data_IF_818893769940
#
_entry.id   IF_818893769940
#
_cell.length_a   1.000
_cell.length_b   1.000
_cell.length_c   1.000
_cell.angle_alpha   90.00
_cell.angle_beta   90.00
_cell.angle_gamma   90.00
#
_symmetry.space_group_name_H-M   'P 1'
#
loop_
_entity.id
_entity.type
_entity.pdbx_description
1 polymer ?
#
# COMPACT_ATOMS: atom_id res chain seq x y z
N UNK A 1 24.66 7.83 4.82
CA UNK A 1 23.80 6.78 4.09
C UNK A 1 22.32 7.93 3.41
N UNK A 2 21.94 7.35 2.53
CA UNK A 2 20.81 7.73 2.32
C UNK A 2 19.62 7.71 3.03
N UNK A 3 19.24 8.40 3.64
CA UNK A 3 17.54 8.55 4.65
C UNK A 3 16.78 8.27 4.00
N UNK A 4 15.91 6.98 4.25
CA UNK A 4 14.19 6.64 4.24
C UNK A 4 13.44 7.47 5.81
N UNK A 5 12.33 7.66 4.89
CA UNK A 5 11.42 8.99 5.44
C UNK A 5 10.06 7.71 5.83
N UNK A 6 9.66 7.26 6.75
CA UNK A 6 8.72 6.30 6.77
C UNK A 6 7.51 7.09 7.68
N UNK A 7 6.08 7.03 6.77
CA UNK A 7 5.21 7.31 7.44
C UNK A 7 4.08 6.65 7.42
N UNK A 8 3.47 6.04 8.80
CA UNK A 8 1.94 5.19 8.92
C UNK A 8 1.14 5.89 9.10
N UNK A 9 0.19 6.03 7.22
CA UNK A 9 -0.52 6.98 7.03
C UNK A 9 -1.68 6.21 7.91
N UNK A 10 -1.88 5.49 8.07
CA UNK A 10 -2.87 4.40 9.05
C UNK A 10 -2.51 3.41 10.11
N UNK A 11 -3.32 3.13 11.25
CA UNK A 11 -2.64 1.77 11.73
C UNK A 11 -4.01 0.97 12.52
N UNK A 12 -5.13 1.61 12.10
CA UNK A 12 -6.41 0.99 12.07
C UNK A 12 -6.54 -0.43 11.55
N UNK A 13 -7.73 -1.17 12.37
CA UNK A 13 -7.98 -2.33 11.28
C UNK A 13 -9.04 -2.21 10.05
N UNK A 14 -9.43 -3.03 9.25
CA UNK A 14 -10.07 -2.69 8.51
C UNK A 14 -11.49 -2.04 8.22
N UNK A 15 -11.92 -1.67 9.72
CA UNK A 15 -13.20 -0.80 9.92
C UNK A 15 -12.63 0.53 10.63
N UNK A 16 -11.01 0.67 11.05
CA UNK A 16 -10.96 1.93 11.64
C UNK A 16 -11.11 2.10 13.42
N UNK A 17 -10.69 3.39 13.81
CA UNK A 17 -11.55 3.76 14.95
C UNK A 17 -11.93 5.14 14.93
N UNK A 18 -12.66 5.47 15.47
CA UNK A 18 -13.97 4.73 15.89
C UNK A 18 -14.70 4.14 14.34
N UNK A 19 -15.09 2.49 14.58
CA UNK A 19 -15.95 2.41 13.62
C UNK A 19 -17.23 3.35 13.18
N UNK A 20 -17.74 3.01 11.63
CA UNK A 20 -18.27 3.82 11.36
C UNK A 20 -20.00 3.65 12.51
N UNK A 21 -20.45 3.09 12.91
CA UNK A 21 -21.18 3.02 13.95
C UNK A 21 -21.30 3.80 15.31
N UNK A 22 -19.96 4.48 15.32
CA UNK A 22 -19.43 5.28 16.24
C UNK A 22 -18.95 4.53 17.50
N UNK A 23 -18.56 3.17 17.43
CA UNK A 23 -18.04 2.81 18.46
C UNK A 23 -16.73 2.42 18.20
N UNK A 24 -16.22 3.05 19.56
CA UNK A 24 -15.12 3.22 20.40
C UNK A 24 -14.07 1.60 20.30
N UNK A 25 -14.64 0.97 20.94
CA UNK A 25 -14.24 -0.28 21.99
C UNK A 25 -13.76 0.33 23.08
N UNK A 26 -12.59 0.21 23.50
CA UNK A 26 -12.00 0.02 24.87
C UNK A 26 -11.12 1.46 24.85
N UNK A 27 -10.98 1.85 23.92
CA UNK A 27 -9.80 2.95 23.39
C UNK A 27 -10.36 4.34 24.12
N UNK A 28 -9.49 5.14 24.68
CA UNK A 28 -9.68 6.65 25.32
C UNK A 28 -10.16 7.62 23.96
N UNK A 29 -11.59 7.89 23.64
CA UNK A 29 -12.16 8.46 22.63
C UNK A 29 -11.49 10.30 22.46
N UNK A 30 -10.88 10.27 23.63
CA UNK A 30 -10.45 11.97 24.23
C UNK A 30 -8.43 12.27 23.10
N UNK A 31 -8.14 10.97 23.49
CA UNK A 31 -6.81 10.41 22.70
C UNK A 31 -6.93 10.51 21.20
N UNK A 32 -6.12 11.95 20.51
CA UNK A 32 -5.94 11.79 19.03
C UNK A 32 -5.42 10.54 18.54
N UNK A 33 -4.57 10.00 19.33
CA UNK A 33 -3.78 9.26 18.76
C UNK A 33 -5.12 7.57 18.53
N UNK A 34 -5.62 7.82 18.98
CA UNK A 34 -6.50 6.80 19.01
C UNK A 34 -7.95 6.66 17.90
N UNK A 35 -7.59 7.52 16.93
CA UNK A 35 -8.27 7.68 15.94
C UNK A 35 -7.50 7.43 15.04
N UNK A 36 -8.15 5.86 14.38
CA UNK A 36 -6.93 5.47 13.40
C UNK A 36 -7.80 4.85 12.32
N UNK A 37 -6.65 5.48 11.35
CA UNK A 37 -7.50 5.19 9.34
C UNK A 37 -6.70 3.83 9.69
N UNK A 38 -7.48 3.06 8.46
CA UNK A 38 -7.00 1.89 8.13
C UNK A 38 -5.52 2.03 7.76
N UNK A 39 -4.96 0.78 8.18
CA UNK A 39 -3.32 0.48 7.42
C UNK A 39 -3.14 1.27 5.66
N UNK A 40 -2.04 1.54 6.42
CA UNK A 40 -1.24 1.97 4.67
C UNK A 40 0.21 2.35 5.53
N UNK A 41 1.17 2.72 4.66
CA UNK A 41 2.52 2.77 4.31
C UNK A 41 3.01 3.49 3.27
N UNK A 42 3.76 4.93 3.54
CA UNK A 42 4.39 5.89 2.60
C UNK A 42 5.77 5.45 2.99
N UNK A 43 6.64 5.39 1.98
CA UNK A 43 8.12 5.51 2.01
C UNK A 43 8.82 6.76 1.18
N UNK A 44 9.50 7.36 1.56
CA UNK A 44 9.83 8.45 0.68
C UNK A 44 11.41 8.01 0.98
N UNK A 45 12.16 7.52 -0.12
CA UNK A 45 13.51 7.01 -0.30
C UNK A 45 14.24 7.83 -1.42
N UNK A 46 15.22 8.87 -0.88
CA UNK A 46 15.37 10.03 -2.13
C UNK A 46 14.45 10.64 -2.98
N UNK A 47 14.37 10.51 -4.33
CA UNK A 47 13.37 10.78 -5.11
C UNK A 47 12.55 9.51 -5.42
N UNK A 48 12.14 8.60 -4.82
CA UNK A 48 10.74 7.45 -4.68
C UNK A 48 9.76 7.71 -3.34
N UNK A 49 9.04 8.28 -4.16
CA UNK A 49 7.72 8.11 -3.50
C UNK A 49 7.03 6.57 -3.27
N UNK A 50 6.77 5.84 -2.45
CA UNK A 50 6.19 4.25 -2.29
C UNK A 50 4.92 4.52 -1.33
N UNK A 51 3.99 4.04 -2.32
CA UNK A 51 2.57 4.05 -0.80
C UNK A 51 2.53 2.36 -1.03
N UNK A 52 2.35 1.84 0.02
CA UNK A 52 1.56 0.47 0.30
C UNK A 52 0.24 0.22 0.79
N UNK A 53 -0.21 0.03 -0.39
CA UNK A 53 -2.09 -0.11 0.01
C UNK A 53 -2.60 1.07 -0.50
N UNK A 54 -3.77 1.11 -1.10
CA UNK A 54 -4.27 2.23 -1.75
C UNK A 54 -5.52 2.39 -0.65
N UNK A 55 -5.96 2.47 0.61
CA UNK A 55 -6.30 2.56 1.77
C UNK A 55 -7.92 3.27 1.30
N UNK A 56 -9.03 2.97 1.71
CA UNK A 56 -10.63 3.93 1.50
C UNK A 56 -10.36 5.41 1.79
N UNK A 57 -9.42 5.01 3.06
CA UNK A 57 -9.00 6.22 3.51
C UNK A 57 -7.50 7.13 3.10
N UNK A 58 -7.41 6.69 1.66
CA UNK A 58 -6.04 7.32 1.00
C UNK A 58 -6.02 9.02 0.75
N UNK A 59 -7.26 9.23 0.31
CA UNK A 59 -7.43 10.66 0.30
C UNK A 59 -7.06 11.98 1.60
N UNK A 60 -7.82 11.25 2.63
CA UNK A 60 -7.24 11.97 3.99
C UNK A 60 -5.84 11.89 4.10
N UNK A 61 -5.55 10.43 4.34
CA UNK A 61 -3.97 10.24 4.87
C UNK A 61 -2.78 11.04 3.92
N UNK A 62 -3.33 11.47 2.32
CA UNK A 62 -2.73 11.91 2.12
C UNK A 62 -2.27 13.10 1.60
N UNK A 63 -3.47 13.98 2.11
CA UNK A 63 -3.72 15.33 2.30
C UNK A 63 -3.47 15.60 3.45
N UNK A 64 -3.68 14.93 4.65
CA UNK A 64 -2.83 15.40 5.83
C UNK A 64 -1.56 15.00 6.01
N UNK A 65 -0.47 14.76 5.35
CA UNK A 65 0.42 14.43 5.64
C UNK A 65 1.30 15.62 4.29
N UNK A 66 0.54 16.18 3.68
CA UNK A 66 0.72 17.11 2.28
C UNK A 66 1.71 16.21 1.15
N UNK A 67 1.26 15.15 1.50
CA UNK A 67 2.22 14.15 -0.02
C UNK A 67 1.44 14.22 -1.40
N UNK A 68 1.86 14.85 -2.32
CA UNK A 68 1.71 15.36 -3.24
C UNK A 68 2.56 14.23 -4.92
N UNK A 69 3.01 13.37 -4.54
CA UNK A 69 3.72 12.46 -5.50
C UNK A 69 3.71 11.09 -5.03
N UNK A 70 2.98 10.25 -5.87
CA UNK A 70 3.43 8.62 -6.03
C UNK A 70 3.95 8.32 -7.35
N UNK A 71 4.98 8.04 -7.24
CA UNK A 71 5.78 7.00 -8.00
C UNK A 71 5.62 5.62 -8.20
N UNK A 72 5.08 4.78 -7.01
CA UNK A 72 4.68 3.50 -7.15
C UNK A 72 3.79 3.62 -6.35
N UNK A 73 2.90 2.02 -6.24
CA UNK A 73 2.08 1.40 -5.32
C UNK A 73 2.64 0.20 -5.40
N UNK A 74 2.51 -0.73 -3.62
CA UNK A 74 2.69 -1.65 -3.66
C UNK A 74 1.88 -2.39 -2.77
N UNK A 75 0.74 -3.45 -3.14
CA UNK A 75 -0.04 -4.21 -2.70
C UNK A 75 0.35 -5.01 -1.68
N UNK A 76 -0.28 -5.37 -0.31
CA UNK A 76 -0.07 -6.40 0.36
C UNK A 76 -0.65 -7.23 0.25
N UNK A 77 -2.03 -7.17 -0.24
CA UNK A 77 -3.04 -8.35 -0.47
C UNK A 77 -4.44 -7.77 -0.68
N UNK A 78 -5.43 -8.28 -1.08
CA UNK A 78 -6.47 -8.36 -2.03
C UNK A 78 -8.42 -7.69 -0.84
N UNK A 79 -7.64 -7.18 0.12
CA UNK A 79 -8.90 -6.78 1.15
C UNK A 79 -9.08 -5.38 0.71
N UNK A 80 -10.34 -4.96 1.12
CA UNK A 80 -11.09 -4.05 0.64
C UNK A 80 -10.16 -2.69 1.35
N UNK A 81 -9.86 -2.71 2.44
CA UNK A 81 -9.24 -1.74 3.27
C UNK A 81 -8.07 -1.66 2.66
N UNK A 82 -7.57 -2.24 2.51
CA UNK A 82 -6.20 -1.99 1.58
C UNK A 82 -6.61 -1.70 -0.09
N UNK A 83 -7.52 -1.79 -0.73
CA UNK A 83 -7.96 -1.57 -1.98
C UNK A 83 -8.38 -0.64 -2.89
N UNK A 84 -9.84 -0.32 -1.94
CA UNK A 84 -10.73 0.59 -2.42
C UNK A 84 -10.53 1.87 -2.53
N UNK A 85 -9.33 2.14 -2.42
CA UNK A 85 -9.09 3.95 -2.75
C UNK A 85 -8.20 4.08 -4.02
N UNK A 86 -8.29 3.27 -4.42
CA UNK A 86 -7.48 3.14 -5.88
C UNK A 86 -7.50 3.89 -7.16
N UNK A 87 -9.47 4.30 -6.62
CA UNK A 87 -10.05 5.25 -7.92
C UNK A 87 -8.55 6.98 -7.71
N UNK A 88 -8.46 6.99 -6.32
CA UNK A 88 -7.15 8.20 -5.69
C UNK A 88 -6.52 8.56 -6.87
N UNK A 89 -5.73 7.41 -6.88
CA UNK A 89 -4.80 7.62 -8.08
C UNK A 89 -4.78 8.44 -9.31
N UNK A 90 -5.98 8.99 -9.80
CA UNK A 90 -6.21 9.51 -11.22
C UNK A 90 -5.85 10.83 -11.21
N UNK A 91 -5.87 11.81 -10.48
CA UNK A 91 -5.10 13.04 -10.16
C UNK A 91 -3.64 12.99 -10.38
N UNK A 92 -3.07 11.94 -9.81
CA UNK A 92 -1.58 11.86 -10.18
C UNK A 92 -0.88 10.94 -11.40
N UNK A 93 -2.19 10.41 -12.07
CA UNK A 93 -1.78 10.56 -13.25
C UNK A 93 -1.84 11.69 -14.66
N UNK A 94 -2.97 12.72 -14.00
CA UNK A 94 -3.49 13.42 -14.67
C UNK A 94 -2.58 14.85 -14.82
N UNK A 95 -1.32 14.98 -13.63
CA UNK A 95 -0.59 15.96 -13.54
C UNK A 95 1.15 15.11 -14.09
N UNK A 96 1.59 14.11 -14.07
CA UNK A 96 2.51 13.27 -14.79
C UNK A 96 2.48 12.65 -15.98
N UNK A 97 0.94 12.72 -16.54
CA UNK A 97 0.58 12.09 -17.90
C UNK A 97 1.43 10.95 -18.41
N UNK A 98 1.40 9.82 -17.30
CA UNK A 98 2.54 8.14 -16.92
C UNK A 98 1.35 7.65 -15.85
N UNK A 99 1.20 6.67 -16.53
CA UNK A 99 0.39 5.88 -15.83
C UNK A 99 1.52 5.14 -14.59
N UNK A 100 0.74 4.86 -13.57
CA UNK A 100 1.41 4.76 -12.43
C UNK A 100 1.48 3.19 -12.40
N UNK A 101 2.57 2.66 -12.06
CA UNK A 101 3.22 1.71 -11.62
C UNK A 101 2.86 1.00 -10.35
N UNK A 102 1.78 -0.12 -10.72
CA UNK A 102 1.04 -0.95 -9.29
C UNK A 102 2.08 -2.28 -9.30
N UNK A 103 2.82 -2.76 -8.76
CA UNK A 103 2.82 -4.38 -7.85
C UNK A 103 2.22 -4.87 -6.72
N UNK A 104 1.79 -5.85 -7.30
CA UNK A 104 0.85 -6.87 -6.54
C UNK A 104 1.63 -8.35 -6.83
N UNK A 105 1.41 -8.91 -6.14
CA UNK A 105 0.79 -10.61 -6.27
C UNK A 105 -0.14 -11.36 -7.35
N UNK A 106 0.06 -12.32 -7.83
CA UNK A 106 -1.07 -12.98 -8.82
C UNK A 106 -2.56 -12.74 -9.00
N UNK A 107 -2.57 -13.17 -7.16
CA UNK A 107 -4.05 -13.00 -6.29
C UNK A 107 -4.82 -11.91 -6.42
N UNK A 108 -3.74 -10.61 -5.80
CA UNK A 108 -4.09 -9.34 -5.47
C UNK A 108 -3.84 -8.83 -7.05
N UNK A 109 -3.04 -9.04 -7.80
CA UNK A 109 -3.37 -8.53 -9.32
C UNK A 109 -4.63 -8.79 -10.00
N UNK A 110 -5.07 -10.52 -10.47
CA UNK A 110 -6.10 -10.89 -10.63
C UNK A 110 -7.57 -10.09 -9.87
N UNK A 111 -7.86 -10.30 -8.71
CA UNK A 111 -8.66 -9.12 -7.89
C UNK A 111 -8.82 -7.93 -8.83
N UNK A 112 -7.59 -7.01 -8.61
CA UNK A 112 -7.49 -5.39 -8.86
C UNK A 112 -8.15 -5.45 -10.54
N UNK A 113 -7.37 -6.18 -11.65
CA UNK A 113 -7.94 -6.05 -12.53
C UNK A 113 -9.12 -6.70 -13.06
N UNK A 114 -9.72 -7.58 -12.40
CA UNK A 114 -11.19 -7.95 -12.39
C UNK A 114 -12.21 -6.43 -11.82
N UNK A 115 -11.54 -5.80 -10.67
CA UNK A 115 -12.83 -4.74 -9.55
C UNK A 115 -12.51 -3.62 -10.12
N UNK A 116 -11.32 -3.32 -11.04
CA UNK A 116 -10.96 -1.84 -11.28
C UNK A 116 -10.53 -2.13 -12.95
N UNK A 117 -10.91 -2.67 -13.43
CA UNK A 117 -10.37 -2.71 -14.88
C UNK A 117 -10.38 -1.83 -15.91
N UNK A 118 -11.01 -0.34 -15.56
CA UNK A 118 -11.39 0.62 -15.93
C UNK A 118 -9.97 1.18 -16.14
N UNK A 119 -9.13 1.53 -14.86
CA UNK A 119 -8.10 1.71 -14.57
C UNK A 119 -6.67 1.10 -15.36
N UNK A 120 -7.12 -0.32 -16.02
CA UNK A 120 -5.89 -0.88 -16.54
C UNK A 120 -5.96 -0.89 -18.12
N UNK A 121 -7.17 -0.80 -18.27
CA UNK A 121 -7.68 -1.32 -19.93
C UNK A 121 -8.34 0.06 -20.50
N UNK A 122 -8.33 0.52 -21.85
CA UNK A 122 -8.90 1.73 -21.99
C UNK A 122 -10.72 1.01 -22.24
N UNK A 123 -11.80 1.67 -21.51
CA UNK A 123 -12.77 0.96 -21.94
C UNK A 123 -13.81 2.24 -22.45
N UNK A 124 -13.60 3.26 -22.15
CA UNK A 124 -14.05 4.28 -23.15
C UNK A 124 -13.24 5.59 -23.44
N UNK A 125 -13.78 6.33 -24.25
CA UNK A 125 -13.59 7.51 -24.69
C UNK A 125 -13.11 8.33 -23.54
N UNK A 126 -13.69 8.13 -22.45
CA UNK A 126 -13.83 9.50 -21.65
C UNK A 126 -13.01 8.89 -20.27
N UNK A 127 -12.28 7.78 -20.30
CA UNK A 127 -11.26 7.48 -19.42
C UNK A 127 -10.23 6.89 -19.94
N UNK A 128 -9.70 7.18 -19.86
CA UNK A 128 -8.30 6.60 -19.86
C UNK A 128 -7.52 5.64 -18.92
N UNK A 129 -6.80 4.58 -19.27
CA UNK A 129 -6.27 3.89 -18.41
C UNK A 129 -5.00 4.72 -17.82
N UNK A 130 -4.90 4.59 -16.17
CA UNK A 130 -4.19 5.14 -15.53
C UNK A 130 -3.08 4.24 -14.73
N UNK A 131 -3.27 2.78 -14.73
CA UNK A 131 -2.02 2.30 -13.91
C UNK A 131 -1.79 1.06 -14.73
N UNK A 132 -0.08 0.41 -14.73
CA UNK A 132 0.17 -0.43 -15.31
C UNK A 132 0.22 -1.71 -14.02
N UNK A 133 -0.01 -2.44 -13.60
CA UNK A 133 -0.06 -3.76 -13.34
C UNK A 133 1.53 -4.55 -13.41
N UNK A 134 2.42 -4.72 -12.34
CA UNK A 134 2.89 -5.90 -12.32
C UNK A 134 3.53 -6.49 -11.58
N UNK A 135 3.73 -7.64 -11.89
CA UNK A 135 3.61 -9.34 -11.14
C UNK A 135 4.49 -8.77 -9.97
N UNK A 136 4.18 -8.90 -8.78
CA UNK A 136 5.54 -9.63 -7.63
C UNK A 136 5.11 -11.08 -7.81
N UNK A 137 6.28 -11.91 -8.25
CA UNK A 137 7.06 -13.29 -7.80
C UNK A 137 7.98 -13.61 -6.56
N UNK A 138 8.85 -12.33 -6.33
CA UNK A 138 9.54 -12.76 -5.51
C UNK A 138 9.71 -11.27 -5.07
N UNK A 139 11.51 -10.93 -4.70
CA UNK A 139 11.85 -9.81 -4.09
C UNK A 139 11.58 -8.60 -5.70
N UNK A 140 11.79 -7.83 -5.40
CA UNK A 140 11.36 -6.98 -6.57
C UNK A 140 12.45 -5.05 -6.55
N UNK A 141 12.65 -4.32 -7.23
CA UNK A 141 13.57 -3.36 -7.39
C UNK A 141 13.25 -2.78 -7.70
N UNK A 142 12.58 -1.62 -7.73
CA UNK A 142 11.52 -0.08 -7.53
C UNK A 142 12.82 0.95 -8.36
N UNK A 143 12.70 1.22 -9.59
CA UNK A 143 13.53 1.94 -10.26
C UNK A 143 13.28 3.26 -10.72
N UNK A 144 13.71 4.40 -10.41
CA UNK A 144 13.33 5.75 -11.23
C UNK A 144 14.94 6.48 -11.40
N UNK A 145 14.93 7.33 -12.64
CA UNK A 145 16.32 7.40 -13.18
C UNK A 145 17.58 7.44 -12.40
N UNK A 146 17.54 7.47 -12.02
CA UNK A 146 19.41 6.90 -10.88
C UNK A 146 19.50 6.52 -9.78
N UNK A 147 18.11 6.36 -9.20
CA UNK A 147 17.72 5.48 -7.94
C UNK A 147 16.79 4.50 -7.91
N UNK A 148 17.21 3.46 -6.98
CA UNK A 148 16.61 2.05 -6.54
C UNK A 148 16.50 1.62 -5.46
N UNK A 149 15.40 1.55 -4.84
CA UNK A 149 15.26 0.26 -3.99
C UNK A 149 14.75 -0.68 -3.99
N UNK A 150 15.10 -1.62 -3.23
CA UNK A 150 14.97 -3.32 -2.95
C UNK A 150 14.07 -3.61 -2.09
N UNK A 151 12.82 -4.36 -2.47
CA UNK A 151 11.95 -4.48 -1.64
C UNK A 151 12.21 -6.35 -1.37
N UNK A 152 12.18 -6.60 -0.13
CA UNK A 152 12.57 -7.92 -0.03
C UNK A 152 10.47 -8.63 0.30
N UNK A 153 9.83 -9.76 -0.34
CA UNK A 153 8.91 -10.07 -0.15
C UNK A 153 8.76 -11.13 1.20
N UNK A 154 7.99 -10.44 2.22
CA UNK A 154 8.00 -11.55 3.26
C UNK A 154 6.41 -12.27 3.44
N UNK A 155 6.46 -13.78 2.84
CA UNK A 155 5.29 -14.53 2.92
C UNK A 155 4.60 -14.53 4.23
N UNK A 156 3.70 -13.85 4.12
CA UNK A 156 2.46 -14.29 5.57
C UNK A 156 1.27 -14.94 5.34
N UNK A 157 1.24 -15.75 6.31
CA UNK A 157 -0.52 -16.23 6.87
C UNK A 157 -1.37 -15.23 7.17
N UNK A 158 -2.32 -14.55 6.45
CA UNK A 158 -3.58 -13.88 7.04
C UNK A 158 -4.58 -14.84 6.98
N UNK A 159 -5.29 -15.64 7.98
CA UNK A 159 -6.29 -16.62 8.15
C UNK A 159 -6.06 -17.71 7.14
N UNK A 160 -7.25 -17.67 6.43
CA UNK A 160 -6.87 -18.53 5.01
C UNK A 160 -6.27 -18.15 3.82
N UNK A 161 -5.55 -17.01 3.57
CA UNK A 161 -4.99 -16.26 2.85
C UNK A 161 -3.78 -16.38 3.07
N UNK A 162 -2.59 -16.17 1.69
CA UNK A 162 -1.44 -15.86 1.88
C UNK A 162 -1.36 -13.79 1.58
N UNK A 163 -0.70 -13.47 2.18
CA UNK A 163 -0.41 -11.77 2.33
C UNK A 163 1.08 -11.67 2.18
N UNK A 164 1.43 -10.65 1.56
CA UNK A 164 2.81 -10.44 1.46
C UNK A 164 2.85 -8.95 2.76
N UNK A 165 4.64 -9.14 3.23
CA UNK A 165 4.91 -8.41 4.29
C UNK A 165 6.42 -7.97 3.08
N UNK A 166 6.94 -7.07 3.67
CA UNK A 166 8.03 -6.23 2.77
C UNK A 166 9.08 -6.09 3.29
N UNK A 167 9.99 -6.11 3.11
CA UNK A 167 11.63 -6.12 4.00
C UNK A 167 12.60 -4.97 3.14
N UNK A 168 12.81 -3.64 3.57
CA UNK A 168 13.62 -2.98 2.86
C UNK A 168 14.15 -2.01 3.66
N UNK A 169 15.76 -1.70 3.66
CA UNK A 169 16.61 -0.85 4.49
C UNK A 169 16.59 -1.25 5.57
N UNK A 170 16.41 -2.29 6.25
CA UNK A 170 16.49 -2.81 7.77
C UNK A 170 15.07 -1.97 8.16
N UNK A 171 13.91 -2.47 7.53
CA UNK A 171 12.67 -2.07 8.05
C UNK A 171 11.71 -2.55 7.59
N UNK A 172 10.92 -3.13 7.79
CA UNK A 172 9.81 -4.60 7.61
C UNK A 172 8.30 -3.80 7.98
N UNK A 173 7.85 -3.93 6.90
CA UNK A 173 6.08 -3.61 7.14
C UNK A 173 5.33 -5.03 6.93
N UNK A 174 4.80 -4.96 7.88
CA UNK A 174 3.75 -6.33 7.60
C UNK A 174 2.14 -6.23 8.24
N UNK A 175 1.18 -5.87 7.81
CA UNK A 175 0.39 -5.17 8.44
C UNK A 175 -1.12 -5.92 8.75
N UNK A 176 -1.06 -7.70 7.76
CA UNK A 176 -1.85 -8.46 8.23
C UNK A 176 -1.24 -9.81 8.12
N UNK A 177 -1.24 -10.27 9.18
CA UNK A 177 -0.31 -11.59 9.89
C UNK A 177 -1.09 -12.51 10.94
N UNK A 178 -1.32 -13.31 10.89
CA UNK A 178 -1.80 -14.26 11.35
C UNK A 178 -0.40 -15.10 12.24
N UNK A 179 0.39 -15.57 10.87
CA UNK A 179 1.65 -16.40 11.39
C UNK A 179 2.40 -16.63 10.52
N UNK A 180 3.80 -16.59 11.04
CA UNK A 180 4.79 -15.96 9.88
C UNK A 180 5.99 -17.52 10.07
N UNK A 181 6.31 -17.85 8.63
CA UNK A 181 7.46 -19.24 8.88
C UNK A 181 9.21 -18.92 9.46
N UNK A 182 9.36 -19.59 10.32
CA UNK A 182 10.48 -19.65 10.44
C UNK A 182 11.89 -19.14 9.93
N UNK A 183 11.86 -19.60 8.46
CA UNK A 183 12.73 -18.92 7.22
C UNK A 183 12.68 -17.34 7.33
N UNK A 184 10.84 -17.05 7.62
CA UNK A 184 10.59 -15.53 7.31
C UNK A 184 11.47 -14.71 8.50
N UNK A 185 10.93 -15.33 10.09
CA UNK A 185 11.73 -15.01 10.94
C UNK A 185 12.88 -14.81 11.30
N UNK A 186 13.48 -15.37 10.45
CA UNK A 186 15.15 -15.46 10.54
C UNK A 186 15.42 -13.95 9.90
N UNK A 187 14.88 -13.88 8.63
CA UNK A 187 15.45 -12.93 7.94
C UNK A 187 14.91 -11.75 8.53
N UNK A 188 14.22 -11.51 9.61
CA UNK A 188 13.85 -10.27 10.05
C UNK A 188 14.38 -9.84 11.61
N UNK A 189 15.32 -10.62 11.81
CA UNK A 189 16.25 -10.61 13.00
C UNK A 189 17.27 -9.91 12.32
N UNK A 190 17.75 -8.90 13.44
CA UNK A 190 18.83 -7.76 12.99
C UNK A 190 20.51 -8.58 13.48
#
# INVERSE_FOLDING_TARGET
MKKTEITLLGCGSSLGVPRIDGYWGKVDKKNKKNHRMRCSLFIKYKDLNILIDTSPDMKNQLLNNKIKKIDFVVYTHDHADQTHGINELRPFFWINKKKIPIYANKRTSNYLLKSFEYLFVKKSKYYKPILEMNIIKNNFLLKKKNNSIKLETIKVKHGDIDCNGYLFNKIAYISDCSSISNECLKRLMN
#
